data_IF_974069813457
#
_entry.id   IF_974069813457
#
_cell.length_a   1.000
_cell.length_b   1.000
_cell.length_c   1.000
_cell.angle_alpha   90.00
_cell.angle_beta   90.00
_cell.angle_gamma   90.00
#
_symmetry.space_group_name_H-M   'P 1'
#
loop_
_entity.id
_entity.type
_entity.pdbx_description
1 polymer ?
#
# COMPACT_ATOMS: atom_id res chain seq x y z
N UNK A 1 22.68 13.25 45.09
CA UNK A 1 22.33 14.02 44.45
C UNK A 1 23.04 14.21 43.40
N UNK A 2 22.34 13.53 42.43
CA UNK A 2 23.18 13.83 40.81
C UNK A 2 21.65 13.46 40.19
N UNK A 3 21.25 14.28 39.48
CA UNK A 3 20.30 14.00 38.06
C UNK A 3 20.66 14.10 36.86
N UNK A 4 20.53 12.92 36.48
CA UNK A 4 20.89 12.68 34.71
C UNK A 4 19.55 13.22 34.21
N UNK A 5 19.96 13.74 32.95
CA UNK A 5 18.98 13.90 32.18
C UNK A 5 19.15 13.21 30.78
N UNK A 6 18.55 12.21 30.43
CA UNK A 6 18.49 11.53 28.91
C UNK A 6 17.31 11.54 28.89
N UNK A 7 16.51 12.44 28.28
CA UNK A 7 15.30 12.78 27.31
C UNK A 7 16.10 13.01 25.73
N UNK A 8 16.17 11.83 25.08
CA UNK A 8 16.45 12.32 23.97
C UNK A 8 14.91 12.58 23.29
N UNK A 9 14.82 13.34 21.93
CA UNK A 9 13.76 13.68 21.21
C UNK A 9 12.49 12.72 21.01
N UNK A 10 11.56 12.92 21.69
CA UNK A 10 10.72 12.08 21.28
C UNK A 10 9.91 11.95 20.33
N UNK A 11 10.25 10.81 19.44
CA UNK A 11 9.66 11.32 18.46
C UNK A 11 7.99 12.11 18.54
N UNK A 12 7.98 13.15 18.17
CA UNK A 12 6.77 13.69 18.52
C UNK A 12 5.92 13.15 17.12
N UNK A 13 4.64 13.15 17.47
CA UNK A 13 3.99 12.48 16.25
C UNK A 13 4.10 13.57 15.37
N UNK A 14 4.16 13.61 14.47
CA UNK A 14 3.44 14.35 13.31
C UNK A 14 2.26 15.26 13.41
N UNK A 15 2.15 16.40 13.96
CA UNK A 15 0.81 16.92 14.39
C UNK A 15 1.13 17.71 12.70
N UNK A 16 0.73 17.12 11.72
CA UNK A 16 0.11 17.53 10.31
C UNK A 16 -0.73 19.00 10.74
N UNK A 17 -0.18 20.23 10.31
CA UNK A 17 -1.22 21.55 10.60
C UNK A 17 -2.68 21.08 10.62
N UNK A 18 -3.44 21.10 11.36
CA UNK A 18 -4.45 21.37 11.82
C UNK A 18 -4.54 22.67 11.61
N UNK A 19 -4.71 23.11 10.25
CA UNK A 19 -4.83 24.42 9.84
C UNK A 19 -6.65 24.94 9.38
N UNK A 20 -7.51 25.76 10.50
CA UNK A 20 -8.96 25.92 10.26
C UNK A 20 -9.30 25.89 8.81
N UNK A 21 -10.13 24.83 8.73
CA UNK A 21 -11.02 24.79 7.57
C UNK A 21 -10.41 24.21 6.19
N UNK A 22 -8.90 23.45 6.46
CA UNK A 22 -8.12 22.70 5.12
C UNK A 22 -8.93 21.39 5.10
N UNK A 23 -8.17 20.05 4.08
CA UNK A 23 -8.40 19.01 4.47
C UNK A 23 -6.82 18.62 5.62
N UNK A 24 -7.18 17.30 5.73
CA UNK A 24 -5.61 17.00 6.48
C UNK A 24 -5.35 16.48 5.60
N UNK A 25 -3.71 17.26 5.88
CA UNK A 25 -2.03 16.59 5.15
C UNK A 25 -1.69 15.25 5.36
N UNK A 26 -1.10 14.85 4.45
CA UNK A 26 0.03 13.47 4.83
C UNK A 26 -0.22 12.77 3.43
N UNK A 27 0.32 11.16 3.79
CA UNK A 27 0.53 10.50 2.31
C UNK A 27 -0.44 9.05 2.65
N UNK A 28 -0.85 8.44 1.73
CA UNK A 28 -1.12 6.79 1.76
C UNK A 28 -0.68 6.38 0.23
N UNK A 29 0.16 5.07 0.64
CA UNK A 29 0.98 4.50 -0.61
C UNK A 29 -0.47 3.67 -0.68
N UNK A 30 -0.10 3.15 -1.44
CA UNK A 30 -1.24 1.62 -2.35
C UNK A 30 -0.16 0.69 -3.33
N UNK A 31 -0.71 -0.67 -3.13
CA UNK A 31 0.60 -1.28 -3.78
C UNK A 31 -0.38 -2.51 -3.54
N UNK A 32 0.30 -3.38 -4.87
CA UNK A 32 0.01 -5.18 -4.96
C UNK A 32 1.42 -5.65 -5.27
N UNK A 33 0.07 -7.15 -5.13
CA UNK A 33 1.43 -8.30 -5.28
C UNK A 33 1.16 -8.81 -6.79
N UNK A 34 1.79 -9.03 -7.95
CA UNK A 34 1.54 -9.21 -9.43
C UNK A 34 2.48 -10.76 -9.31
N UNK A 35 2.04 -11.55 -9.83
CA UNK A 35 2.99 -13.30 -10.12
C UNK A 35 2.20 -13.02 -11.31
N UNK A 36 3.82 -13.63 -12.05
CA UNK A 36 3.72 -14.55 -13.63
C UNK A 36 4.89 -15.73 -13.66
N UNK A 37 4.31 -16.25 -14.71
CA UNK A 37 4.92 -17.89 -14.70
C UNK A 37 5.38 -17.90 -16.19
N UNK A 38 6.52 -17.79 -16.53
CA UNK A 38 6.89 -17.99 -17.68
C UNK A 38 7.15 -19.54 -18.24
N UNK A 39 6.08 -20.04 -18.75
CA UNK A 39 5.38 -21.18 -18.92
C UNK A 39 4.86 -21.67 -20.39
N UNK A 40 4.77 -22.14 -21.39
CA UNK A 40 4.20 -22.66 -22.74
C UNK A 40 2.62 -22.15 -23.37
N UNK A 41 2.50 -20.85 -24.23
CA UNK A 41 1.68 -20.59 -24.57
C UNK A 41 0.84 -19.24 -23.94
N UNK A 42 1.58 -17.95 -23.81
CA UNK A 42 1.01 -17.12 -23.09
C UNK A 42 -0.29 -16.81 -23.94
N UNK A 43 -1.32 -17.51 -23.37
CA UNK A 43 -2.88 -17.50 -23.74
C UNK A 43 -2.81 -15.74 -23.08
N UNK A 44 -3.55 -15.08 -24.38
CA UNK A 44 -3.96 -13.37 -24.44
C UNK A 44 -4.24 -12.71 -23.32
N UNK A 45 -4.58 -13.93 -22.18
CA UNK A 45 -5.33 -12.96 -20.97
C UNK A 45 -4.09 -13.12 -19.87
N UNK A 46 -3.23 -13.91 -20.27
CA UNK A 46 -1.88 -14.32 -19.16
C UNK A 46 -1.45 -13.12 -19.49
N UNK A 47 -1.37 -11.99 -20.25
CA UNK A 47 -0.89 -10.60 -20.22
C UNK A 47 -1.70 -8.99 -19.82
N UNK A 48 -2.80 -9.47 -19.45
CA UNK A 48 -3.27 -8.94 -18.56
C UNK A 48 -2.50 -8.37 -17.04
N UNK A 49 -2.87 -7.22 -16.31
CA UNK A 49 -2.43 -6.84 -15.17
C UNK A 49 -3.35 -7.93 -13.97
N UNK A 50 -2.78 -9.10 -13.31
CA UNK A 50 -4.10 -9.55 -12.67
C UNK A 50 -3.41 -8.61 -10.91
N UNK A 51 -4.39 -8.21 -10.90
CA UNK A 51 -4.37 -7.67 -9.38
C UNK A 51 -5.36 -8.08 -8.49
N UNK A 52 -4.49 -8.95 -7.60
CA UNK A 52 -5.16 -10.01 -6.77
C UNK A 52 -6.10 -9.02 -5.71
N UNK A 53 -5.15 -8.25 -4.82
CA UNK A 53 -5.77 -7.23 -4.32
C UNK A 53 -4.82 -5.99 -3.75
N UNK A 54 -5.27 -4.57 -3.64
CA UNK A 54 -4.65 -3.62 -3.63
C UNK A 54 -4.87 -3.41 -1.98
N UNK A 55 -3.20 -3.22 -1.08
CA UNK A 55 -2.76 -3.12 -0.15
C UNK A 55 -2.70 -1.44 0.11
N UNK A 56 -3.15 -0.97 1.48
CA UNK A 56 -3.30 0.21 1.72
C UNK A 56 -2.54 0.78 2.97
N UNK A 57 -1.79 1.78 2.61
CA UNK A 57 -0.61 2.14 4.09
C UNK A 57 -0.59 3.31 3.88
N UNK A 58 -0.70 4.35 5.85
CA UNK A 58 -1.01 5.52 5.65
C UNK A 58 -1.57 5.81 7.32
N UNK A 59 -2.13 6.83 7.41
CA UNK A 59 -2.88 7.23 8.48
C UNK A 59 -4.13 7.13 8.58
N UNK A 60 -4.45 6.33 9.52
CA UNK A 60 -5.91 4.96 9.69
C UNK A 60 -7.21 6.35 8.97
N UNK A 61 -6.89 7.26 9.86
CA UNK A 61 -7.82 8.82 9.80
C UNK A 61 -8.01 8.93 7.95
N UNK A 62 -7.26 9.49 7.08
CA UNK A 62 -6.72 9.70 5.87
C UNK A 62 -7.48 8.83 5.18
N UNK A 63 -7.08 6.91 5.61
CA UNK A 63 -7.45 5.71 4.75
C UNK A 63 -8.80 5.93 4.74
N UNK A 64 -9.35 5.89 5.56
CA UNK A 64 -11.27 5.98 6.38
C UNK A 64 -11.66 7.10 5.08
N UNK A 65 -11.15 8.38 5.28
CA UNK A 65 -11.48 9.51 4.65
C UNK A 65 -11.52 9.37 2.90
N UNK A 66 -10.69 8.25 2.00
CA UNK A 66 -10.43 8.23 0.89
C UNK A 66 -11.64 6.93 0.78
N UNK A 67 -11.51 6.01 1.51
CA UNK A 67 -12.22 4.40 0.75
C UNK A 67 -13.38 4.24 1.42
N UNK A 68 -13.53 4.63 2.71
CA UNK A 68 -14.96 4.69 3.76
C UNK A 68 -14.99 3.01 3.67
N UNK A 69 -16.23 3.36 3.43
CA UNK A 69 -16.94 1.28 3.21
C UNK A 69 -16.36 0.37 2.50
N UNK A 70 -15.58 1.14 1.25
CA UNK A 70 -14.70 0.30 -0.01
C UNK A 70 -13.07 -0.29 1.08
N UNK A 71 -12.80 0.72 1.93
CA UNK A 71 -11.51 0.05 3.11
C UNK A 71 -12.08 -1.40 3.58
N UNK A 72 -11.35 -2.33 4.08
CA UNK A 72 -11.17 -3.76 4.68
C UNK A 72 -10.21 -3.49 5.64
N UNK A 73 -10.78 -3.80 7.35
CA UNK A 73 -10.53 -3.36 8.03
C UNK A 73 -9.85 -4.71 9.08
N UNK A 74 -10.09 -6.38 8.55
CA UNK A 74 -10.37 -7.32 9.31
C UNK A 74 -8.80 -7.44 9.95
N UNK A 75 -7.80 -7.00 9.04
CA UNK A 75 -6.41 -7.52 9.50
C UNK A 75 -5.98 -6.46 10.80
N UNK A 76 -6.45 -5.80 11.07
CA UNK A 76 -6.13 -4.58 11.67
C UNK A 76 -7.20 -3.55 12.16
N UNK A 77 -8.49 -4.52 13.02
CA UNK A 77 -9.30 -3.54 13.27
C UNK A 77 -8.96 -2.84 14.83
N UNK A 78 -9.95 -1.87 15.05
CA UNK A 78 -9.99 -1.10 16.35
C UNK A 78 -8.94 -0.51 16.04
N UNK A 79 -7.93 0.32 15.10
CA UNK A 79 -6.94 1.00 15.12
C UNK A 79 -7.21 2.32 15.24
N UNK A 80 -7.11 3.23 16.15
CA UNK A 80 -7.23 4.51 16.58
C UNK A 80 -6.86 5.27 15.28
N UNK A 81 -8.08 6.61 14.91
CA UNK A 81 -8.00 7.53 13.55
C UNK A 81 -6.85 8.08 13.82
N UNK A 82 -5.73 8.51 14.41
CA UNK A 82 -4.39 8.80 14.44
C UNK A 82 -3.20 8.05 14.57
N UNK A 83 -3.71 7.44 14.53
CA UNK A 83 -2.53 5.93 14.01
C UNK A 83 -2.25 5.51 12.94
N UNK A 84 -0.92 4.88 12.63
CA UNK A 84 -0.31 4.35 11.30
C UNK A 84 -0.74 3.11 11.20
N UNK A 85 -1.24 2.50 9.63
CA UNK A 85 -1.42 0.86 9.45
C UNK A 85 -0.73 0.70 8.32
N UNK A 86 -0.44 -0.39 7.99
CA UNK A 86 0.37 -1.02 6.50
C UNK A 86 -0.26 -2.30 6.19
N UNK A 87 -1.53 -2.47 7.34
CA UNK A 87 -2.32 -3.83 7.16
C UNK A 87 -3.72 -3.67 5.67
N UNK A 88 -4.40 -2.85 6.14
CA UNK A 88 -5.79 -2.60 5.23
C UNK A 88 -5.46 -3.01 3.88
N UNK A 89 -6.74 -3.08 3.22
CA UNK A 89 -6.36 -3.75 2.09
C UNK A 89 -8.26 -3.17 0.94
N UNK A 90 -8.64 -2.94 0.18
CA UNK A 90 -9.36 -2.80 -0.38
C UNK A 90 -10.51 -3.50 -0.92
N UNK A 91 -11.53 -3.54 -0.60
CA UNK A 91 -12.83 -4.62 -1.12
C UNK A 91 -12.82 -4.88 -2.86
N UNK A 92 -12.39 -3.71 -3.78
CA UNK A 92 -12.46 -4.07 -5.40
C UNK A 92 -11.27 -4.03 -5.54
N UNK A 93 -10.46 -4.51 -6.65
CA UNK A 93 -9.23 -4.95 -7.17
C UNK A 93 -9.02 -4.02 -8.51
N UNK A 94 -9.43 -2.91 -8.77
CA UNK A 94 -9.42 -1.92 -9.85
C UNK A 94 -8.55 -0.84 -9.17
N UNK A 95 -7.18 -0.47 -10.08
CA UNK A 95 -6.51 0.19 -9.36
C UNK A 95 -6.71 1.33 -9.79
N UNK A 96 -6.87 1.83 -10.81
CA UNK A 96 -7.66 3.13 -11.47
C UNK A 96 -8.42 3.41 -10.78
N UNK A 97 -9.42 2.63 -10.25
CA UNK A 97 -10.24 3.15 -9.28
C UNK A 97 -10.11 3.61 -8.04
N UNK A 98 -9.40 3.03 -7.42
CA UNK A 98 -8.52 3.45 -6.15
C UNK A 98 -7.47 5.42 -6.68
N UNK A 99 -7.03 5.17 -7.52
CA UNK A 99 -6.31 6.16 -8.03
C UNK A 99 -7.46 7.36 -7.89
N UNK A 100 -8.89 7.71 -9.08
CA UNK A 100 -10.02 7.95 -9.44
C UNK A 100 -10.24 8.67 -7.50
N UNK A 101 -10.60 8.06 -6.52
CA UNK A 101 -10.80 7.89 -5.28
C UNK A 101 -9.99 8.85 -4.41
N UNK A 102 -8.74 8.70 -4.85
CA UNK A 102 -7.33 9.64 -4.10
C UNK A 102 -7.53 10.63 -4.67
N UNK A 103 -7.53 10.61 -6.15
CA UNK A 103 -7.37 12.11 -6.86
C UNK A 103 -8.71 12.89 -6.01
N UNK A 104 -9.98 12.62 -6.13
CA UNK A 104 -11.17 13.10 -5.74
C UNK A 104 -10.96 13.68 -4.44
N UNK A 105 -10.41 13.14 -3.60
CA UNK A 105 -9.81 12.91 -2.16
C UNK A 105 -8.61 14.74 -2.06
N UNK A 106 -8.00 14.70 -2.88
CA UNK A 106 -7.01 15.51 -3.52
C UNK A 106 -5.78 15.38 -3.27
N UNK A 107 -5.69 14.05 -3.22
CA UNK A 107 -4.32 13.17 -3.11
C UNK A 107 -3.55 13.36 -4.68
N UNK A 108 -2.24 13.45 -4.45
CA UNK A 108 -1.59 13.67 -6.31
C UNK A 108 -0.55 12.36 -5.79
N UNK A 109 -0.39 11.57 -7.18
CA UNK A 109 0.63 10.78 -7.56
C UNK A 109 1.73 11.04 -6.74
N UNK A 110 2.94 10.93 -6.15
CA UNK A 110 4.11 11.47 -5.89
C UNK A 110 5.25 10.39 -6.31
N UNK A 111 4.92 9.49 -6.51
CA UNK A 111 5.96 8.31 -6.57
C UNK A 111 5.60 7.17 -7.06
N UNK A 112 6.25 5.92 -7.78
CA UNK A 112 5.88 4.28 -7.89
C UNK A 112 7.14 3.87 -7.99
N UNK A 113 7.76 2.99 -7.26
CA UNK A 113 7.86 1.63 -7.02
C UNK A 113 7.71 0.43 -7.58
N UNK A 114 8.84 -0.38 -8.42
CA UNK A 114 8.22 -1.96 -8.42
C UNK A 114 9.67 -2.58 -8.13
N UNK A 115 9.12 -3.73 -7.32
CA UNK A 115 10.07 -5.03 -7.00
C UNK A 115 9.91 -6.41 -7.62
N UNK A 116 10.73 -7.11 -8.33
CA UNK A 116 10.62 -8.12 -8.45
C UNK A 116 11.49 -9.47 -8.23
N UNK A 117 11.07 -10.56 -7.66
CA UNK A 117 11.83 -11.31 -7.14
C UNK A 117 11.45 -13.16 -7.78
N UNK A 118 12.49 -13.79 -8.32
CA UNK A 118 12.10 -15.11 -8.63
C UNK A 118 12.22 -15.90 -7.80
N UNK A 119 11.11 -16.79 -7.37
CA UNK A 119 11.11 -18.23 -6.73
C UNK A 119 11.25 -19.42 -7.78
N UNK A 120 12.07 -20.37 -6.95
CA UNK A 120 12.63 -22.09 -7.25
C UNK A 120 11.23 -22.45 -7.04
N UNK A 121 10.46 -23.02 -7.67
CA UNK A 121 9.93 -24.45 -6.79
C UNK A 121 10.40 -25.52 -6.29
N UNK A 122 10.28 -25.86 -5.20
CA UNK A 122 11.03 -27.32 -4.55
C UNK A 122 11.20 -28.27 -4.66
N UNK A 123 11.01 -28.51 -6.18
CA UNK A 123 11.60 -29.64 -6.84
C UNK A 123 12.70 -29.40 -7.59
N UNK A 124 13.76 -30.32 -7.13
CA UNK A 124 15.13 -30.83 -7.71
C UNK A 124 14.81 -31.48 -9.24
N UNK A 125 15.26 -30.54 -10.08
CA UNK A 125 15.42 -31.28 -11.75
C UNK A 125 14.29 -31.40 -12.37
N UNK A 126 13.11 -30.74 -12.61
CA UNK A 126 12.03 -30.53 -13.99
C UNK A 126 12.62 -29.45 -14.63
N UNK A 127 12.26 -28.96 -15.81
CA UNK A 127 12.76 -28.42 -16.54
C UNK A 127 12.89 -27.07 -16.44
N UNK A 128 13.59 -26.25 -16.63
CA UNK A 128 13.76 -25.09 -16.08
C UNK A 128 12.43 -24.06 -16.67
N UNK A 129 11.45 -24.24 -16.97
CA UNK A 129 10.19 -23.96 -17.44
C UNK A 129 9.60 -23.73 -15.97
N UNK A 130 9.31 -23.60 -14.79
CA UNK A 130 8.36 -23.69 -13.76
C UNK A 130 9.25 -22.79 -12.94
N UNK A 131 9.38 -21.27 -13.27
CA UNK A 131 9.93 -20.17 -12.69
C UNK A 131 8.69 -19.21 -12.35
N UNK A 132 8.29 -19.13 -11.28
CA UNK A 132 7.18 -17.86 -10.64
C UNK A 132 7.69 -16.54 -10.18
N UNK A 133 7.55 -16.04 -11.19
CA UNK A 133 8.10 -14.35 -10.44
C UNK A 133 6.71 -14.01 -9.88
N UNK A 134 7.24 -13.34 -8.89
CA UNK A 134 6.85 -12.72 -8.39
C UNK A 134 7.06 -10.93 -7.91
N UNK A 135 6.00 -10.11 -8.20
CA UNK A 135 6.42 -8.69 -8.16
C UNK A 135 5.09 -7.46 -7.11
N UNK A 136 5.87 -6.93 -6.39
CA UNK A 136 5.27 -5.90 -5.72
C UNK A 136 5.29 -4.40 -6.17
N UNK A 137 4.45 -4.06 -6.71
CA UNK A 137 4.49 -2.60 -7.34
C UNK A 137 3.40 -1.57 -6.02
N UNK A 138 4.35 -0.43 -5.80
CA UNK A 138 3.32 0.44 -4.43
C UNK A 138 3.77 1.68 -5.48
N UNK A 139 2.49 2.66 -5.13
CA UNK A 139 2.28 4.03 -5.95
C UNK A 139 1.97 5.30 -4.48
N UNK A 140 2.57 5.96 -4.10
CA UNK A 140 2.75 7.00 -2.92
C UNK A 140 2.18 8.15 -3.76
N UNK A 141 0.90 8.55 -2.83
CA UNK A 141 0.09 9.65 -2.53
C UNK A 141 -0.06 10.61 -1.58
N UNK A 142 0.66 11.96 -2.07
CA UNK A 142 0.88 13.04 -1.08
C UNK A 142 -0.39 14.02 -1.35
N UNK A 143 -1.19 14.43 0.35
CA UNK A 143 -1.82 15.84 0.02
C UNK A 143 -1.60 16.81 1.02
N UNK A 144 -0.95 17.73 0.68
CA UNK A 144 -0.56 19.07 0.97
C UNK A 144 -1.30 19.67 2.75
#
# INVERSE_FOLDING_TARGET
>A
ASRSPSGGPLLTPSQSLDGAGGRRSGYITIGYRGSYTIGREAQADAKFRRVARITVCGKTALAKEVFGETLNESRDPDRPPERYTARYYLKFNFLEQAFDRLSEAGFRMAACSSTGTCAFGPEQGGPADDKIWTSYTEYVFCRD
#
